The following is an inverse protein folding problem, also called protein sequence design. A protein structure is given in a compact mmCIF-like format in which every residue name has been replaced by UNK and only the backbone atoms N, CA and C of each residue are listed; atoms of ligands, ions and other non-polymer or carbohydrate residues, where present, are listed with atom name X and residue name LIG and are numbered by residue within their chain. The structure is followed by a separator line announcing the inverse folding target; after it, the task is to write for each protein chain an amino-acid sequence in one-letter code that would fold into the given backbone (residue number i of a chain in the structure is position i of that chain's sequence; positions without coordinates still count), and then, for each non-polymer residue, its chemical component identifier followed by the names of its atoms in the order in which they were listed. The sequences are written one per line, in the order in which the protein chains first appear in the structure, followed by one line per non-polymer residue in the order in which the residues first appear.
data_IF_920432652058
#
_entry.id   IF_920432652058
#
_cell.length_a   1.000
_cell.length_b   1.000
_cell.length_c   1.000
_cell.angle_alpha   90.00
_cell.angle_beta   90.00
_cell.angle_gamma   90.00
#
_symmetry.space_group_name_H-M   'P 1'
#
loop_
_entity.id
_entity.type
_entity.pdbx_description
1 polymer ?
#
# COMPACT_ATOMS: atom_id res chain seq x y z
N UNK A 1 -13.77 19.87 17.25
CA UNK A 1 -14.26 18.33 15.86
C UNK A 1 -14.46 17.21 16.03
N UNK A 2 -15.03 17.00 15.65
CA UNK A 2 -15.47 15.19 15.96
C UNK A 2 -14.80 13.93 15.45
N UNK A 3 -14.13 13.27 16.11
CA UNK A 3 -12.95 12.42 15.72
C UNK A 3 -13.93 10.90 14.73
N UNK A 4 -15.41 11.26 14.96
CA UNK A 4 -16.24 10.34 13.80
C UNK A 4 -16.29 11.17 12.64
N UNK A 5 -16.49 12.24 12.36
CA UNK A 5 -16.17 13.09 10.76
C UNK A 5 -15.08 12.82 10.16
N UNK A 6 -14.16 12.48 10.89
CA UNK A 6 -12.92 12.40 10.27
C UNK A 6 -12.90 10.99 9.67
N UNK A 7 -12.83 9.82 10.80
CA UNK A 7 -13.13 8.27 10.58
C UNK A 7 -13.97 8.26 9.07
N UNK A 8 -14.98 8.73 9.11
CA UNK A 8 -16.17 8.46 8.37
C UNK A 8 -15.97 8.96 6.60
N UNK A 9 -15.09 10.05 6.79
CA UNK A 9 -14.35 10.83 5.31
C UNK A 9 -13.55 9.68 5.03
N UNK A 10 -12.33 9.40 5.68
CA UNK A 10 -11.45 8.30 5.16
C UNK A 10 -12.24 7.12 4.84
N UNK A 11 -13.14 6.44 5.13
CA UNK A 11 -13.37 5.00 4.89
C UNK A 11 -14.56 5.23 3.55
N UNK A 12 -14.53 6.58 3.31
CA UNK A 12 -15.27 6.63 2.12
C UNK A 12 -14.83 6.10 0.33
N UNK A 13 -13.16 6.92 0.80
CA UNK A 13 -12.14 6.47 -0.06
C UNK A 13 -11.92 7.41 -1.12
N UNK A 14 -13.10 8.00 -1.84
CA UNK A 14 -13.19 8.84 -2.61
C UNK A 14 -12.81 10.07 -2.75
N UNK A 15 -12.91 11.02 -1.22
CA UNK A 15 -12.85 12.14 -1.26
C UNK A 15 -10.58 12.09 -0.86
N UNK A 16 -10.50 11.16 -0.61
CA UNK A 16 -9.11 10.77 -0.14
C UNK A 16 -8.10 10.58 -1.65
N UNK A 17 -8.38 9.81 -2.67
CA UNK A 17 -8.57 9.62 -3.70
C UNK A 17 -8.25 10.93 -4.62
N UNK A 18 -9.04 11.88 -4.75
CA UNK A 18 -9.13 13.32 -5.21
C UNK A 18 -8.15 13.88 -4.79
N UNK A 19 -7.76 13.78 -3.22
CA UNK A 19 -6.75 14.91 -2.74
C UNK A 19 -5.39 14.38 -3.15
N UNK A 20 -5.14 12.87 -2.36
CA UNK A 20 -3.82 12.05 -1.83
C UNK A 20 -3.75 11.17 -3.34
N UNK A 21 -4.32 10.45 -3.48
CA UNK A 21 -4.34 9.58 -4.67
C UNK A 21 -3.72 9.98 -5.70
N UNK A 22 -4.18 11.46 -6.26
CA UNK A 22 -3.88 12.17 -7.57
C UNK A 22 -2.54 12.71 -7.37
N UNK A 23 -2.14 12.90 -6.44
CA UNK A 23 -0.56 13.22 -5.68
C UNK A 23 0.39 12.16 -6.00
N UNK A 24 0.16 11.12 -5.62
CA UNK A 24 0.89 10.14 -5.32
C UNK A 24 1.00 8.98 -6.82
N UNK A 25 -0.44 9.52 -7.67
CA UNK A 25 -0.38 8.86 -9.10
C UNK A 25 1.02 9.60 -9.86
N UNK A 26 1.21 10.91 -9.42
CA UNK A 26 2.37 11.51 -10.26
C UNK A 26 3.57 11.49 -9.65
N UNK A 27 3.62 11.15 -8.26
CA UNK A 27 4.69 10.66 -7.50
C UNK A 27 5.58 9.76 -7.61
N UNK A 28 4.44 8.22 -7.62
CA UNK A 28 4.92 6.72 -7.39
C UNK A 28 6.24 6.41 -8.56
N UNK A 29 6.13 7.00 -9.93
CA UNK A 29 6.58 6.71 -11.00
C UNK A 29 8.31 6.72 -10.65
N UNK A 30 8.11 8.17 -10.53
CA UNK A 30 9.72 8.65 -9.71
C UNK A 30 10.23 8.20 -8.77
N UNK A 31 9.41 7.86 -7.47
CA UNK A 31 9.52 6.86 -6.40
C UNK A 31 10.11 5.98 -6.78
N UNK A 32 9.51 4.76 -7.41
CA UNK A 32 10.00 3.87 -7.89
C UNK A 32 11.19 3.72 -8.75
N UNK A 33 11.49 4.26 -9.81
CA UNK A 33 12.21 5.06 -10.48
C UNK A 33 13.48 5.11 -9.20
N UNK A 34 13.31 5.94 -8.28
CA UNK A 34 14.68 6.19 -7.27
C UNK A 34 15.15 4.96 -7.27
N UNK A 35 14.11 4.22 -6.67
CA UNK A 35 14.42 3.36 -5.51
C UNK A 35 15.54 2.15 -6.40
N UNK A 36 15.12 1.65 -7.97
CA UNK A 36 15.54 1.09 -9.18
C UNK A 36 15.98 -0.68 -8.72
N UNK A 37 14.68 -1.21 -8.06
CA UNK A 37 14.64 -2.36 -7.92
C UNK A 37 14.71 -3.49 -8.86
N UNK A 38 15.71 -4.22 -9.19
CA UNK A 38 15.89 -5.13 -10.48
C UNK A 38 14.27 -5.71 -11.19
N UNK A 39 13.61 -5.94 -11.87
CA UNK A 39 12.57 -6.86 -12.39
C UNK A 39 12.68 -8.11 -12.10
N UNK A 40 11.64 -8.40 -11.79
CA UNK A 40 11.04 -10.03 -11.43
C UNK A 40 10.84 -9.85 -9.99
N UNK A 41 10.90 -9.17 -8.97
CA UNK A 41 10.95 -8.92 -7.90
C UNK A 41 9.32 -9.01 -7.26
N UNK A 42 9.15 -9.77 -6.40
CA UNK A 42 8.24 -10.11 -5.22
C UNK A 42 7.99 -8.53 -4.08
N UNK A 43 6.59 -7.41 -4.38
CA UNK A 43 6.20 -6.36 -3.89
C UNK A 43 5.49 -6.25 -2.87
N UNK A 44 5.56 -6.38 -1.84
CA UNK A 44 4.27 -6.11 -0.80
C UNK A 44 3.86 -3.99 -0.70
N UNK A 45 3.36 -3.40 -0.71
CA UNK A 45 2.75 -1.95 -0.39
C UNK A 45 1.67 -2.23 0.96
N UNK A 46 2.55 -2.00 1.96
CA UNK A 46 1.97 -1.55 2.84
C UNK A 46 0.73 -0.68 3.29
N UNK A 47 -0.11 -0.40 3.58
CA UNK A 47 -1.21 0.17 3.64
C UNK A 47 -1.47 0.78 2.02
N UNK A 48 -1.63 -0.19 1.38
CA UNK A 48 -1.68 0.34 -0.18
C UNK A 48 -3.00 1.66 -0.41
N UNK A 49 -3.98 1.46 0.47
CA UNK A 49 -5.11 2.61 0.13
C UNK A 49 -5.99 2.31 -1.17
N UNK A 50 -5.74 3.54 -2.07
CA UNK A 50 -6.90 2.93 -3.46
C UNK A 50 -6.36 2.00 -4.44
N UNK A 51 -4.48 1.76 -4.06
CA UNK A 51 -4.42 1.18 -4.72
C UNK A 51 -3.11 1.58 -5.52
N UNK A 52 -2.92 2.71 -5.77
CA UNK A 52 -2.54 3.73 -6.85
C UNK A 52 -0.63 3.37 -6.69
N UNK A 53 0.26 3.31 -5.81
CA UNK A 53 1.18 2.61 -5.75
C UNK A 53 1.47 1.22 -6.18
N UNK A 54 0.60 0.57 -5.59
CA UNK A 54 0.33 -0.79 -6.49
C UNK A 54 0.45 -1.01 -8.10
N UNK A 55 -0.50 -0.18 -8.49
CA UNK A 55 -0.53 0.25 -10.04
C UNK A 55 0.38 0.54 -10.42
N UNK A 56 1.45 1.46 -9.89
CA UNK A 56 2.90 2.13 -10.41
C UNK A 56 3.42 1.46 -10.49
N UNK A 57 3.56 -0.02 -9.50
CA UNK A 57 4.22 -1.13 -9.32
C UNK A 57 4.75 -2.25 -11.04
N UNK A 58 3.02 -2.67 -10.47
CA UNK A 58 2.59 -3.19 -12.08
C UNK A 58 3.22 -2.95 -13.45
N UNK A 59 2.79 -1.18 -13.51
CA UNK A 59 3.47 -0.75 -14.53
C UNK A 59 4.63 -0.60 -15.15
N UNK A 60 5.75 0.19 -13.86
CA UNK A 60 7.10 0.35 -14.03
C UNK A 60 7.82 -0.60 -13.61
N UNK A 61 7.98 -1.40 -12.77
CA UNK A 61 8.58 -2.32 -12.08
C UNK A 61 8.61 -3.89 -13.03
N UNK A 62 7.68 -4.32 -13.43
CA UNK A 62 7.79 -5.67 -14.25
C UNK A 62 8.10 -6.47 -13.17
N UNK A 63 6.89 -6.74 -11.57
CA UNK A 63 7.33 -7.55 -10.97
C UNK A 63 6.66 -9.03 -10.76
N UNK A 64 7.15 -9.91 -10.79
CA UNK A 64 6.67 -11.12 -10.18
C UNK A 64 5.41 -11.29 -9.49
N UNK A 65 5.02 -10.78 -8.56
CA UNK A 65 3.81 -10.45 -7.95
C UNK A 65 3.88 -9.06 -6.84
N UNK A 66 2.62 -8.48 -6.81
CA UNK A 66 2.20 -7.10 -6.04
C UNK A 66 1.81 -7.92 -5.29
N UNK A 67 1.88 -7.49 -4.22
CA UNK A 67 0.44 -7.98 -2.49
C UNK A 67 0.57 -6.64 -1.93
N UNK A 68 -0.37 -6.26 -1.61
CA UNK A 68 -0.90 -4.90 -1.39
C UNK A 68 -1.97 -5.38 0.72
N UNK A 69 -1.48 -4.69 1.72
CA UNK A 69 -2.37 -4.69 2.56
C UNK A 69 -2.93 -3.16 2.73
N UNK A 70 -4.13 -3.25 3.35
CA UNK A 70 -4.79 -2.42 3.64
C UNK A 70 -6.01 -2.37 5.08
N UNK A 71 -5.70 -1.53 6.15
CA UNK A 71 -7.26 -2.27 7.47
C UNK A 71 -8.61 -1.45 6.71
N UNK A 72 -8.31 -0.76 6.32
CA UNK A 72 -9.84 0.13 5.77
C UNK A 72 -10.17 -0.86 4.91
N UNK A 73 -11.46 -1.35 4.82
CA UNK A 73 -12.92 -1.66 3.69
C UNK A 73 -13.01 -0.95 2.64
N UNK A 74 -13.04 0.86 2.98
CA UNK A 74 -13.42 0.98 2.30
C UNK A 74 -12.43 1.45 0.93
N UNK A 75 -11.26 2.10 1.39
CA UNK A 75 -10.35 2.01 0.51
C UNK A 75 -9.73 0.44 -0.23
N UNK A 76 -10.01 -1.03 0.44
CA UNK A 76 -9.71 -1.87 0.18
C UNK A 76 -10.34 -2.11 -1.16
N UNK A 77 -11.84 -2.01 -0.84
CA UNK A 77 -12.81 -1.94 -2.03
C UNK A 77 -12.45 -1.58 -3.24
N UNK A 78 -11.87 0.04 -3.62
CA UNK A 78 -11.34 0.84 -4.10
C UNK A 78 -10.47 0.21 -4.60
N UNK A 79 -9.26 -0.56 -4.01
CA UNK A 79 -7.93 -1.14 -4.44
C UNK A 79 -8.68 -2.30 -5.39
N UNK A 80 -9.61 -3.30 -4.64
CA UNK A 80 -10.24 -4.08 -5.86
C UNK A 80 -10.71 -3.87 -7.38
N UNK A 81 -11.65 -2.93 -6.45
CA UNK A 81 -11.76 -2.48 -8.37
C UNK A 81 -11.22 -1.75 -9.03
N UNK A 82 -10.09 -0.84 -8.69
CA UNK A 82 -8.99 -0.18 -9.69
C UNK A 82 -8.19 -1.24 -10.00
N UNK A 83 -7.65 -2.02 -9.11
CA UNK A 83 -6.38 -3.13 -9.71
C UNK A 83 -6.88 -4.55 -10.20
N UNK A 84 -7.92 -4.93 -10.30
CA UNK A 84 -8.92 -6.39 -10.28
C UNK A 84 -8.02 -7.23 -9.25
N UNK A 85 -7.30 -8.49 -10.67
CA UNK A 85 -6.50 -9.49 -10.46
C UNK A 85 -5.04 -9.56 -10.84
N UNK A 86 -4.75 -8.05 -11.20
CA UNK A 86 -3.28 -7.82 -11.16
C UNK A 86 -2.32 -7.59 -9.71
N UNK A 87 -3.20 -7.09 -8.92
CA UNK A 87 -2.30 -7.08 -7.66
C UNK A 87 -3.13 -8.54 -6.44
N UNK A 88 -2.35 -9.46 -5.48
CA UNK A 88 -3.14 -9.76 -4.23
C UNK A 88 -3.46 -8.91 -3.02
N UNK A 89 -4.67 -8.53 -2.83
CA UNK A 89 -4.88 -8.00 -1.78
C UNK A 89 -5.36 -8.38 -0.24
N UNK A 90 -4.50 -7.89 0.69
CA UNK A 90 -5.18 -8.52 2.36
C UNK A 90 -5.80 -7.33 2.87
N UNK A 91 -6.63 -7.77 3.81
CA UNK A 91 -6.99 -6.68 4.65
C UNK A 91 -6.16 -7.04 5.92
N UNK A 92 -5.61 -6.06 6.39
CA UNK A 92 -4.54 -6.20 7.59
C UNK A 92 -4.08 -5.17 7.68
N UNK A 93 -3.42 -4.92 9.11
CA UNK A 93 -2.51 -3.62 9.54
C UNK A 93 -1.29 -3.87 9.72
N UNK A 94 -0.01 -3.00 8.96
CA UNK A 94 1.55 -2.40 9.70
C UNK A 94 1.95 -3.62 10.60
N UNK A 95 1.43 -3.56 11.56
CA UNK A 95 2.13 -3.93 13.10
C UNK A 95 1.68 -5.66 12.91
N UNK A 96 1.32 -6.21 12.16
CA UNK A 96 0.78 -7.17 12.21
C UNK A 96 0.70 -8.22 10.46
N UNK A 97 1.45 -7.97 10.06
CA UNK A 97 1.38 -8.21 8.40
C UNK A 97 1.14 -9.93 7.94
N UNK A 98 -0.04 -9.92 7.42
CA UNK A 98 -0.05 -11.44 6.82
C UNK A 98 0.89 -12.73 6.28
N UNK A 99 1.44 -12.39 5.96
CA UNK A 99 2.31 -12.72 5.41
C UNK A 99 3.59 -13.57 5.69
N UNK A 100 3.89 -14.76 5.14
CA UNK A 100 5.32 -15.44 5.98
C UNK A 100 6.38 -14.83 5.78
N UNK A 101 7.40 -15.51 6.98
CA UNK A 101 8.80 -14.74 6.55
C UNK A 101 9.24 -14.25 5.44
N UNK A 102 10.12 -13.83 5.12
CA UNK A 102 10.95 -14.19 3.91
C UNK A 102 10.56 -14.09 2.76
N UNK A 103 8.97 -13.46 2.91
CA UNK A 103 7.84 -14.24 1.61
C UNK A 103 8.10 -12.80 0.53
N UNK A 104 8.59 -11.68 0.91
CA UNK A 104 8.63 -11.00 -0.56
C UNK A 104 9.98 -10.57 -0.89
N UNK A 105 10.39 -9.41 -1.71
CA UNK A 105 12.01 -9.03 -1.84
C UNK A 105 11.79 -7.28 -1.81
N UNK A 106 10.23 -6.85 -2.09
CA UNK A 106 10.54 -5.51 -1.58
C UNK A 106 9.79 -5.02 -0.88
N UNK A 107 9.32 -4.17 0.43
CA UNK A 107 8.90 -3.83 0.84
C UNK A 107 8.66 -2.10 0.94
N UNK A 108 7.38 -1.42 0.34
CA UNK A 108 7.33 -0.02 0.51
C UNK A 108 6.07 0.20 1.41
N UNK A 109 5.92 1.44 1.73
CA UNK A 109 5.12 2.19 2.46
C UNK A 109 4.99 3.38 2.48
N UNK A 110 4.05 3.79 1.81
CA UNK A 110 3.71 5.30 1.10
C UNK A 110 2.81 6.56 1.56
N UNK A 111 3.32 7.30 2.43
CA UNK A 111 2.54 8.39 3.43
C UNK A 111 1.73 7.39 4.13
N UNK A 112 2.21 6.75 4.96
CA UNK A 112 0.87 5.47 5.80
C UNK A 112 2.08 5.34 6.94
N UNK A 113 3.22 5.39 6.99
CA UNK A 113 3.95 5.12 8.49
C UNK A 113 3.47 6.16 9.60
N UNK A 114 3.52 7.36 9.29
CA UNK A 114 2.85 8.98 10.41
C UNK A 114 1.41 8.29 10.72
N UNK A 115 1.07 7.15 10.12
CA UNK A 115 -0.76 6.90 10.61
C UNK A 115 -0.51 5.27 11.45
N UNK A 116 0.15 4.93 11.64
CA UNK A 116 0.19 3.57 12.32
C UNK A 116 0.61 3.99 14.11
N UNK A 117 0.34 3.36 14.67
CA UNK A 117 0.30 3.65 15.88
C UNK A 117 1.84 3.20 16.68
N UNK A 118 2.02 1.93 16.07
CA UNK A 118 2.93 1.26 17.03
C UNK A 118 4.28 1.15 15.47
N UNK A 119 4.72 2.49 14.94
CA UNK A 119 5.70 2.21 13.88
C UNK A 119 7.01 1.44 14.33
N UNK A 120 7.30 1.08 15.48
CA UNK A 120 8.41 0.05 15.44
C UNK A 120 8.03 -1.35 15.32
N UNK A 121 6.89 -1.66 15.90
CA UNK A 121 6.67 -2.87 15.41
C UNK A 121 6.12 -2.57 13.76
N UNK A 122 5.45 -1.96 13.10
CA UNK A 122 5.42 -2.03 11.78
C UNK A 122 6.86 -2.54 10.86
N UNK A 123 8.09 -1.67 11.58
CA UNK A 123 9.24 -1.69 10.94
C UNK A 123 9.90 -3.41 10.85
N UNK A 124 9.68 -3.92 11.97
CA UNK A 124 9.69 -4.95 12.45
C UNK A 124 8.97 -6.22 11.86
N UNK A 125 7.66 -5.79 11.20
CA UNK A 125 7.24 -6.53 10.16
C UNK A 125 7.34 -6.69 9.15
N UNK A 126 7.89 -5.27 8.91
CA UNK A 126 8.39 -5.52 7.34
C UNK A 126 9.65 -5.98 7.18
N UNK A 127 10.15 -5.84 8.04
CA UNK A 127 11.88 -6.65 8.00
C UNK A 127 11.53 -7.89 8.10
N UNK A 128 10.27 -8.54 8.67
CA UNK A 128 10.44 -9.73 8.84
C UNK A 128 10.17 -10.41 7.61
N UNK A 129 9.09 -9.82 6.72
CA UNK A 129 8.65 -10.31 5.32
C UNK A 129 9.38 -10.36 4.61
N UNK A 130 10.58 -9.59 4.53
CA UNK A 130 11.82 -9.01 3.59
C UNK A 130 12.86 -10.07 3.81
#
# INVERSE_FOLDING_TARGET
MDREHISDSWERGSPYEQYVGRWSRQIAPLFLSWLNIPNGRRWLDVGCGTGALCASIVDHCSPTEVTGIEPSDGFLRLARENLADRVVLHQGNAASIPLSDASVDAVVCGLVLNFVPDQYAALLEMTRVT
#
